data_IF_777297072411
#
_entry.id   IF_777297072411
#
_cell.length_a   1.000
_cell.length_b   1.000
_cell.length_c   1.000
_cell.angle_alpha   90.00
_cell.angle_beta   90.00
_cell.angle_gamma   90.00
#
_symmetry.space_group_name_H-M   'P 1'
#
loop_
_entity.id
_entity.type
_entity.pdbx_description
1 polymer ?
#
# COMPACT_ATOMS: atom_id res chain seq x y z
N UNK A 1 -42.22 58.24 -17.55
CA UNK A 1 -42.18 58.05 -16.73
C UNK A 1 -42.78 56.90 -16.33
N UNK A 2 -42.46 55.86 -15.13
CA UNK A 2 -43.43 55.17 -14.28
C UNK A 2 -44.58 54.10 -14.98
N UNK A 3 -43.59 52.85 -15.27
CA UNK A 3 -43.42 52.24 -14.01
C UNK A 3 -44.73 50.66 -13.88
N UNK A 4 -44.80 49.89 -14.05
CA UNK A 4 -45.46 48.21 -13.17
C UNK A 4 -46.16 47.07 -13.86
N UNK A 5 -44.84 46.33 -14.51
CA UNK A 5 -45.54 44.82 -14.58
C UNK A 5 -45.29 44.45 -13.24
N UNK A 6 -46.67 43.76 -13.20
CA UNK A 6 -47.08 42.81 -11.74
C UNK A 6 -45.57 41.30 -11.49
N UNK A 7 -45.59 41.20 -10.46
CA UNK A 7 -44.79 40.23 -10.14
C UNK A 7 -45.91 39.31 -10.25
N UNK A 8 -45.12 37.68 -11.27
CA UNK A 8 -45.92 36.54 -10.52
C UNK A 8 -44.60 35.70 -9.96
N UNK A 9 -44.61 35.29 -8.65
CA UNK A 9 -44.08 34.28 -8.30
C UNK A 9 -44.33 32.97 -8.47
N UNK A 10 -43.28 32.25 -9.65
CA UNK A 10 -42.75 31.54 -9.76
C UNK A 10 -42.32 30.66 -8.86
N UNK A 11 -43.26 30.39 -7.52
CA UNK A 11 -42.37 29.38 -6.63
C UNK A 11 -41.95 27.78 -7.23
N UNK A 12 -40.89 27.80 -7.70
CA UNK A 12 -40.34 26.33 -8.28
C UNK A 12 -39.50 25.89 -6.97
N UNK A 13 -40.87 25.29 -6.06
CA UNK A 13 -39.90 24.29 -5.21
C UNK A 13 -38.98 23.11 -5.78
N UNK A 14 -38.00 23.48 -6.89
CA UNK A 14 -37.13 22.05 -6.95
C UNK A 14 -36.71 21.62 -5.19
N UNK A 15 -37.30 20.76 -5.64
CA UNK A 15 -36.59 19.32 -4.62
C UNK A 15 -35.29 19.22 -4.08
N UNK A 16 -34.39 19.36 -3.06
CA UNK A 16 -33.91 19.04 -2.07
C UNK A 16 -32.86 18.09 -3.15
N UNK A 17 -31.73 18.61 -3.60
CA UNK A 17 -30.46 17.68 -3.58
C UNK A 17 -29.57 18.82 -3.27
N UNK A 18 -28.55 18.38 -1.96
CA UNK A 18 -27.57 18.54 -1.69
C UNK A 18 -26.69 18.59 -2.93
N UNK A 19 -25.83 19.79 -2.56
CA UNK A 19 -24.76 20.08 -3.57
C UNK A 19 -23.54 19.65 -2.59
N UNK A 20 -23.20 17.99 -2.87
CA UNK A 20 -22.51 17.64 -2.75
C UNK A 20 -21.28 18.42 -3.35
N UNK A 21 -20.64 19.47 -2.64
CA UNK A 21 -19.24 19.83 -2.73
C UNK A 21 -17.79 18.90 -2.86
N UNK A 22 -17.75 18.44 -4.40
CA UNK A 22 -16.80 17.30 -4.18
C UNK A 22 -15.67 18.45 -4.53
N UNK A 23 -15.20 18.44 -3.84
CA UNK A 23 -14.09 19.14 -3.66
C UNK A 23 -13.05 18.70 -4.89
N UNK A 24 -12.51 19.39 -5.82
CA UNK A 24 -11.91 19.12 -7.01
C UNK A 24 -10.60 18.85 -6.84
N UNK A 25 -10.28 17.66 -7.01
CA UNK A 25 -9.06 16.38 -7.40
C UNK A 25 -7.74 17.49 -8.30
N UNK A 26 -6.74 18.35 -7.77
CA UNK A 26 -5.81 18.88 -8.07
C UNK A 26 -4.49 17.75 -8.05
N UNK A 27 -3.97 17.91 -9.35
CA UNK A 27 -2.52 17.33 -9.43
C UNK A 27 -1.20 18.49 -9.33
N UNK A 28 -0.32 18.33 -8.44
CA UNK A 28 0.60 18.35 -7.52
C UNK A 28 2.04 17.91 -8.54
N UNK A 29 2.89 18.51 -8.90
CA UNK A 29 4.10 18.16 -9.17
C UNK A 29 5.42 18.58 -8.05
N UNK A 30 5.76 18.33 -7.48
CA UNK A 30 7.11 18.64 -6.58
C UNK A 30 8.49 17.75 -7.45
N UNK A 31 9.27 19.50 -7.35
CA UNK A 31 10.60 18.84 -8.18
C UNK A 31 11.98 18.92 -7.17
N UNK A 32 13.53 18.64 -7.13
CA UNK A 32 14.31 18.19 -6.60
C UNK A 32 14.54 19.55 -6.66
N UNK A 33 15.51 20.13 -6.08
CA UNK A 33 16.83 21.16 -7.16
C UNK A 33 17.12 20.31 -7.80
N UNK A 34 17.62 21.55 -9.05
CA UNK A 34 18.15 21.37 -10.46
C UNK A 34 16.59 20.70 -11.47
N UNK A 35 15.63 20.66 -11.26
CA UNK A 35 14.04 21.08 -11.48
C UNK A 35 13.67 19.44 -12.30
N UNK A 36 14.43 18.63 -11.81
CA UNK A 36 14.14 16.79 -12.16
C UNK A 36 12.28 16.83 -11.12
N UNK A 37 11.83 15.83 -11.79
CA UNK A 37 10.68 15.25 -10.53
C UNK A 37 10.71 14.92 -9.66
N UNK A 38 10.46 15.00 -8.27
CA UNK A 38 10.47 14.58 -7.34
C UNK A 38 9.41 13.44 -6.63
N UNK A 39 8.08 14.17 -7.04
CA UNK A 39 7.36 13.79 -6.92
C UNK A 39 5.71 13.83 -7.76
N UNK A 40 5.13 13.33 -7.92
CA UNK A 40 3.61 13.66 -8.62
C UNK A 40 2.73 13.34 -7.89
N UNK A 41 1.32 13.85 -7.60
CA UNK A 41 0.29 13.03 -6.70
C UNK A 41 -1.01 13.90 -7.06
N UNK A 42 -2.31 13.58 -6.41
CA UNK A 42 -3.57 14.02 -6.82
C UNK A 42 -3.70 13.92 -5.12
N UNK A 43 -4.13 15.69 -5.04
CA UNK A 43 -5.19 15.78 -3.65
C UNK A 43 -6.42 16.62 -3.64
N UNK A 44 -7.37 16.61 -2.83
CA UNK A 44 -8.71 17.71 -3.08
C UNK A 44 -8.09 18.54 -1.65
N UNK A 45 -8.79 19.61 -1.22
CA UNK A 45 -8.94 20.53 -0.24
C UNK A 45 -10.09 20.37 0.72
N UNK A 46 -9.87 20.39 1.90
CA UNK A 46 -11.02 19.77 2.72
C UNK A 46 -10.94 20.73 3.87
N UNK A 47 -11.61 21.42 4.58
CA UNK A 47 -10.67 22.34 5.97
C UNK A 47 -9.77 22.90 5.85
N UNK A 48 -9.44 23.87 4.95
CA UNK A 48 -8.25 24.07 4.82
C UNK A 48 -6.91 23.31 4.64
N UNK A 49 -6.88 22.30 4.57
CA UNK A 49 -6.12 21.04 4.50
C UNK A 49 -5.84 20.13 3.41
N UNK A 50 -4.70 19.75 2.81
CA UNK A 50 -4.87 19.01 1.67
C UNK A 50 -4.92 17.42 1.90
N UNK A 51 -5.95 16.56 1.19
CA UNK A 51 -6.52 15.42 1.68
C UNK A 51 -6.13 14.44 0.30
N UNK A 52 -4.57 13.59 0.32
CA UNK A 52 -4.56 12.84 -1.45
C UNK A 52 -5.37 11.93 -1.72
N UNK A 53 -6.06 11.76 -2.91
CA UNK A 53 -6.63 11.02 -3.29
C UNK A 53 -6.40 10.65 -4.73
N UNK A 54 -6.66 9.33 -4.78
CA UNK A 54 -5.72 8.80 -6.33
C UNK A 54 -4.09 8.14 -6.20
N UNK A 55 -3.68 8.89 -7.31
CA UNK A 55 -1.93 8.22 -8.03
C UNK A 55 -1.40 9.15 -7.06
N UNK A 56 -0.06 8.83 -6.39
CA UNK A 56 0.84 9.31 -6.18
C UNK A 56 2.17 8.65 -6.08
N UNK A 57 3.19 9.69 -7.14
CA UNK A 57 4.26 8.57 -7.36
C UNK A 57 5.47 9.55 -7.25
N UNK A 58 6.75 8.92 -6.80
CA UNK A 58 8.39 9.28 -6.24
C UNK A 58 9.16 9.15 -6.93
N UNK A 59 10.39 9.66 -7.29
CA UNK A 59 11.32 9.34 -7.82
C UNK A 59 12.39 9.74 -7.08
N UNK A 60 13.61 8.96 -7.81
CA UNK A 60 14.62 9.50 -7.13
C UNK A 60 15.46 10.62 -8.05
N UNK A 61 16.38 11.57 -7.29
CA UNK A 61 17.30 12.66 -8.61
C UNK A 61 17.76 12.20 -9.67
N UNK A 62 17.64 10.80 -10.14
CA UNK A 62 17.95 10.32 -11.35
C UNK A 62 16.90 10.54 -12.62
N UNK A 63 15.61 10.32 -11.95
CA UNK A 63 14.37 10.46 -12.43
C UNK A 63 13.87 9.15 -12.40
N UNK A 64 14.47 8.07 -12.09
CA UNK A 64 13.88 6.96 -12.01
C UNK A 64 12.92 6.64 -10.85
N UNK A 65 11.27 5.90 -11.35
CA UNK A 65 10.85 5.66 -10.34
C UNK A 65 10.86 5.21 -9.12
N UNK A 66 10.77 5.46 -8.17
CA UNK A 66 10.97 5.10 -6.84
C UNK A 66 10.10 4.20 -5.84
N UNK A 67 8.77 4.59 -6.20
CA UNK A 67 7.08 4.15 -5.34
C UNK A 67 6.51 4.89 -6.10
N UNK A 68 5.26 3.67 -6.41
CA UNK A 68 3.70 4.44 -7.00
C UNK A 68 2.90 3.86 -5.91
N UNK A 69 2.12 4.16 -5.50
CA UNK A 69 0.94 4.08 -5.02
C UNK A 69 -0.70 4.68 -5.13
N UNK A 70 -1.48 3.74 -4.21
CA UNK A 70 -3.09 5.17 -4.62
C UNK A 70 -3.36 5.37 -3.01
N UNK A 71 -4.00 6.56 -3.23
CA UNK A 71 -4.57 6.80 -1.71
C UNK A 71 -6.43 6.85 -1.74
N UNK A 72 -6.77 7.63 -1.04
CA UNK A 72 -8.12 7.13 -0.71
C UNK A 72 -8.35 7.95 0.34
N UNK A 73 -8.99 8.99 0.01
CA UNK A 73 -8.92 10.46 1.69
C UNK A 73 -8.04 10.40 2.17
N UNK A 74 -6.30 10.50 1.77
CA UNK A 74 -5.58 10.48 2.63
C UNK A 74 -5.04 8.47 3.13
N UNK A 75 -5.61 7.57 2.66
CA UNK A 75 -5.44 6.36 2.99
C UNK A 75 -4.97 5.62 1.89
N UNK A 76 -4.01 4.89 2.28
CA UNK A 76 -3.21 3.98 1.21
C UNK A 76 -4.44 2.80 0.92
N UNK A 77 -5.03 2.91 -0.41
CA UNK A 77 -6.17 2.23 -1.21
C UNK A 77 -5.96 1.80 -2.33
N UNK A 78 -5.60 0.43 -3.09
CA UNK A 78 -5.21 0.29 -3.86
C UNK A 78 -3.45 -0.76 -4.44
N UNK A 79 -3.05 -0.51 -5.42
CA UNK A 79 -1.96 -1.65 -5.91
C UNK A 79 -0.94 -0.16 -5.64
N UNK A 80 0.16 -1.04 -4.43
CA UNK A 80 1.51 -0.61 -4.10
C UNK A 80 2.54 -0.87 -4.66
N UNK A 81 3.65 -0.19 -5.78
CA UNK A 81 4.94 -1.26 -5.93
C UNK A 81 6.42 0.15 -5.59
N UNK A 82 7.57 -0.88 -5.04
CA UNK A 82 8.13 0.09 -4.82
C UNK A 82 9.85 -0.51 -6.09
N UNK A 83 10.66 0.32 -6.00
CA UNK A 83 11.47 -0.22 -7.41
C UNK A 83 12.88 0.40 -6.52
N UNK A 84 14.19 -0.65 -6.94
CA UNK A 84 15.19 -0.43 -7.25
C UNK A 84 15.51 0.14 -8.01
N UNK A 85 16.51 1.41 -7.81
CA UNK A 85 16.77 2.31 -8.85
C UNK A 85 15.56 2.51 -10.40
N UNK A 86 14.24 2.15 -10.16
CA UNK A 86 13.76 2.54 -11.27
C UNK A 86 13.05 1.47 -12.16
N UNK A 87 14.40 0.45 -12.13
CA UNK A 87 13.81 -1.00 -12.95
C UNK A 87 13.67 -2.24 -12.37
N UNK A 88 14.60 -2.39 -11.26
CA UNK A 88 13.48 -3.84 -10.96
C UNK A 88 12.80 -3.74 -9.59
N UNK A 89 11.52 -4.40 -9.53
CA UNK A 89 10.69 -4.48 -8.62
C UNK A 89 11.66 -4.22 -6.47
N UNK A 90 11.15 -3.83 -5.57
CA UNK A 90 11.59 -4.31 -4.39
C UNK A 90 10.66 -4.74 -4.05
N UNK A 91 9.19 -4.10 -3.71
CA UNK A 91 7.82 -4.54 -3.20
C UNK A 91 6.80 -4.40 -4.33
N UNK A 92 5.70 -5.28 -4.25
CA UNK A 92 4.35 -5.29 -4.64
C UNK A 92 3.31 -5.89 -3.81
N UNK A 93 2.23 -5.19 -3.96
CA UNK A 93 0.81 -5.82 -3.41
C UNK A 93 -0.17 -4.63 -3.54
N UNK A 94 -1.03 -4.79 -2.34
CA UNK A 94 -2.43 -3.93 -2.24
C UNK A 94 -2.59 -3.78 -0.67
N UNK A 95 -2.65 -2.42 -0.75
CA UNK A 95 -3.78 -2.18 0.25
C UNK A 95 -5.02 -1.69 0.36
N UNK A 96 -6.13 -2.19 0.96
CA UNK A 96 -7.58 -1.81 1.73
C UNK A 96 -7.48 -0.84 2.78
N UNK A 97 -8.14 0.52 2.45
CA UNK A 97 -8.61 0.78 3.88
C UNK A 97 -6.95 1.29 4.80
N UNK A 98 -5.95 1.31 4.22
CA UNK A 98 -4.70 1.15 4.72
C UNK A 98 -3.86 0.02 5.44
N UNK A 99 -4.63 -1.35 5.30
CA UNK A 99 -3.85 -2.39 5.52
C UNK A 99 -3.71 -3.54 4.38
N UNK A 100 -2.41 -3.84 4.59
CA UNK A 100 -2.30 -5.06 3.26
C UNK A 100 -3.38 -6.01 2.92
N UNK A 101 -3.36 -6.11 1.78
CA UNK A 101 -4.47 -7.44 1.67
C UNK A 101 -3.95 -8.44 0.44
N UNK A 102 -4.05 -9.00 0.29
CA UNK A 102 -3.54 -10.06 -0.36
C UNK A 102 -2.02 -10.76 -0.35
N UNK A 103 -1.59 -10.94 -1.51
CA UNK A 103 -0.30 -11.35 -1.90
C UNK A 103 0.70 -10.18 -1.75
N UNK A 104 1.34 -9.80 -1.20
CA UNK A 104 2.91 -8.99 -1.09
C UNK A 104 4.33 -9.89 -1.26
N UNK A 105 4.83 -9.37 -2.33
CA UNK A 105 6.06 -9.69 -2.25
C UNK A 105 7.17 -8.76 -2.62
N UNK A 106 8.03 -9.57 -2.13
CA UNK A 106 9.49 -9.15 -1.67
C UNK A 106 10.66 -9.66 -2.72
N UNK A 107 11.15 -8.88 -3.08
CA UNK A 107 12.84 -8.77 -4.41
C UNK A 107 13.93 -8.53 -3.70
N UNK A 108 15.26 -9.11 -4.32
CA UNK A 108 16.13 -8.63 -3.95
C UNK A 108 16.79 -7.77 -4.97
N UNK A 109 17.95 -7.14 -4.44
CA UNK A 109 18.05 -5.80 -5.80
C UNK A 109 18.65 -6.61 -7.55
N UNK A 110 18.80 -8.22 -7.35
CA UNK A 110 18.61 -8.33 -8.45
C UNK A 110 17.78 -9.01 -8.79
N UNK A 111 16.28 -8.95 -8.53
CA UNK A 111 15.30 -9.07 -9.17
C UNK A 111 14.68 -10.22 -8.78
N UNK A 112 15.40 -11.35 -7.91
CA UNK A 112 14.81 -12.39 -7.04
C UNK A 112 13.65 -12.67 -6.21
N UNK A 113 12.60 -12.94 -6.40
CA UNK A 113 11.46 -13.29 -5.28
C UNK A 113 12.47 -13.78 -4.10
N UNK A 114 12.23 -12.98 -2.84
CA UNK A 114 12.68 -13.42 -1.29
C UNK A 114 11.99 -13.79 -0.90
N UNK A 115 10.94 -13.08 -0.54
CA UNK A 115 9.67 -13.11 0.40
C UNK A 115 8.45 -12.87 -0.47
N UNK A 116 6.99 -13.86 0.28
CA UNK A 116 6.24 -13.85 -0.48
C UNK A 116 5.21 -13.74 1.01
N UNK A 117 4.48 -12.79 1.61
CA UNK A 117 3.41 -12.50 2.52
C UNK A 117 2.36 -12.65 1.82
N UNK A 118 1.23 -13.88 2.81
CA UNK A 118 -0.07 -13.17 2.01
C UNK A 118 -0.95 -13.01 3.28
N UNK A 119 -1.90 -11.50 3.41
CA UNK A 119 -2.79 -11.01 4.33
C UNK A 119 -4.07 -11.00 3.98
N UNK A 120 -4.36 -11.55 4.95
CA UNK A 120 -6.10 -11.44 4.94
C UNK A 120 -6.95 -10.00 4.33
N UNK A 121 -8.01 -9.90 4.16
CA UNK A 121 -8.66 -8.68 4.01
C UNK A 121 -8.56 -7.25 5.52
N UNK A 122 -8.51 -7.92 6.65
CA UNK A 122 -8.34 -7.17 7.70
C UNK A 122 -6.95 -6.65 8.06
N UNK A 123 -5.79 -6.82 7.17
CA UNK A 123 -4.53 -7.43 7.64
C UNK A 123 -4.08 -7.78 8.30
N UNK A 124 -4.35 -8.84 8.55
CA UNK A 124 -3.64 -10.07 9.40
C UNK A 124 -3.10 -11.28 8.51
N UNK A 125 -1.72 -11.28 8.55
CA UNK A 125 -0.65 -12.77 7.89
C UNK A 125 -1.87 -13.82 8.37
N UNK A 126 -1.34 -14.26 6.93
CA UNK A 126 -2.00 -15.85 7.01
C UNK A 126 -0.19 -16.80 6.65
N UNK A 127 0.44 -16.87 5.88
CA UNK A 127 1.79 -17.30 5.85
C UNK A 127 2.81 -16.56 5.32
N UNK A 128 4.08 -16.24 5.62
CA UNK A 128 5.34 -16.01 4.65
C UNK A 128 5.65 -16.96 4.13
N UNK A 129 6.39 -17.10 2.98
CA UNK A 129 7.05 -18.04 2.29
C UNK A 129 8.78 -16.82 1.98
N UNK A 130 9.37 -18.02 2.24
CA UNK A 130 10.84 -17.58 1.84
C UNK A 130 11.68 -18.42 0.62
N UNK A 131 12.26 -17.91 -0.10
CA UNK A 131 12.51 -18.43 -1.62
C UNK A 131 14.08 -18.56 -1.21
N UNK A 132 15.18 -19.44 -1.77
CA UNK A 132 16.81 -19.48 -2.24
C UNK A 132 16.53 -18.50 -3.06
N UNK A 133 17.69 -18.65 -3.71
CA UNK A 133 18.80 -18.04 -4.69
C UNK A 133 18.20 -18.79 -5.90
N UNK A 134 17.94 -19.93 -5.83
CA UNK A 134 17.31 -20.55 -7.06
C UNK A 134 16.00 -20.55 -7.41
N UNK A 135 15.31 -19.63 -6.46
CA UNK A 135 14.19 -19.62 -6.66
C UNK A 135 12.81 -20.91 -5.98
N UNK A 136 13.54 -21.88 -5.85
CA UNK A 136 12.80 -22.55 -4.57
C UNK A 136 12.32 -22.35 -3.20
N UNK A 137 11.36 -23.00 -2.81
CA UNK A 137 10.66 -22.41 -1.71
C UNK A 137 11.63 -22.66 -0.71
N UNK A 138 12.24 -22.03 0.47
CA UNK A 138 12.71 -22.65 1.68
C UNK A 138 12.12 -22.85 2.47
N UNK A 139 11.18 -22.02 3.21
CA UNK A 139 10.12 -22.21 4.47
C UNK A 139 8.92 -21.85 3.97
N UNK A 140 8.19 -21.87 4.61
CA UNK A 140 6.49 -21.56 4.59
C UNK A 140 6.26 -21.58 6.32
N UNK A 141 6.24 -20.07 6.51
CA UNK A 141 5.68 -19.70 8.14
C UNK A 141 3.94 -20.00 7.42
N UNK A 142 3.28 -20.25 8.47
CA UNK A 142 2.07 -20.30 8.29
C UNK A 142 0.81 -19.68 10.09
N UNK A 143 0.19 -18.94 9.94
CA UNK A 143 -0.27 -18.18 11.05
C UNK A 143 -1.83 -18.71 11.28
N UNK A 144 -2.24 -18.96 12.12
CA UNK A 144 -4.16 -18.35 12.78
C UNK A 144 -4.20 -17.34 13.41
N UNK A 145 -4.92 -16.15 13.79
CA UNK A 145 -4.94 -15.47 14.08
C UNK A 145 -3.69 -14.51 14.15
N UNK A 146 -2.84 -14.07 13.42
CA UNK A 146 -1.35 -13.78 13.74
C UNK A 146 -0.72 -14.39 14.54
N UNK A 147 -0.97 -15.94 15.51
CA UNK A 147 0.48 -16.44 15.56
C UNK A 147 0.80 -17.55 14.56
N UNK A 148 2.15 -17.82 15.21
CA UNK A 148 2.26 -19.00 14.10
C UNK A 148 2.51 -20.39 14.68
N UNK A 149 1.44 -20.97 13.76
CA UNK A 149 1.11 -22.50 14.11
C UNK A 149 1.91 -23.71 13.26
N UNK A 150 2.72 -23.46 12.43
CA UNK A 150 3.38 -24.42 11.45
C UNK A 150 4.37 -23.62 10.79
N UNK A 151 5.29 -24.34 10.61
CA UNK A 151 6.83 -23.93 9.89
C UNK A 151 6.28 -25.27 8.66
N UNK A 152 7.05 -25.29 7.53
CA UNK A 152 7.01 -26.18 6.71
C UNK A 152 9.05 -25.89 6.02
N UNK A 153 9.42 -26.90 5.89
CA UNK A 153 10.98 -26.76 5.59
C UNK A 153 10.84 -27.20 4.14
N UNK A 154 12.15 -26.89 3.14
CA UNK A 154 12.73 -27.48 2.41
C UNK A 154 13.93 -27.32 2.22
N UNK A 155 14.72 -28.23 1.37
CA UNK A 155 16.48 -28.21 1.51
C UNK A 155 16.42 -27.34 -0.05
N UNK A 156 17.33 -27.27 -0.38
CA UNK A 156 17.70 -26.24 -1.57
C UNK A 156 17.47 -26.91 -2.71
N UNK A 157 17.40 -28.40 -2.86
CA UNK A 157 17.03 -29.36 -3.77
C UNK A 157 15.85 -29.11 -4.11
N UNK A 158 15.03 -29.26 -3.11
CA UNK A 158 13.18 -28.73 -3.15
C UNK A 158 12.63 -29.82 -2.36
N UNK A 159 13.32 -30.76 -1.93
CA UNK A 159 12.73 -31.89 -0.67
C UNK A 159 12.00 -30.98 0.34
N UNK A 160 10.73 -31.49 0.28
CA UNK A 160 10.25 -31.32 1.65
C UNK A 160 10.37 -32.15 2.86
N UNK A 161 11.40 -31.39 3.83
CA UNK A 161 11.63 -31.45 5.19
C UNK A 161 10.14 -31.42 6.02
N UNK A 162 10.45 -32.94 7.14
CA UNK A 162 9.60 -32.45 7.88
C UNK A 162 8.76 -31.29 8.68
N UNK A 163 7.47 -31.89 8.91
CA UNK A 163 6.28 -30.12 9.30
C UNK A 163 6.59 -30.08 10.58
N UNK A 164 7.11 -28.69 11.20
CA UNK A 164 7.00 -28.23 12.64
C UNK A 164 5.59 -27.60 12.93
N UNK A 165 5.33 -28.41 13.87
CA UNK A 165 3.83 -28.07 14.53
C UNK A 165 4.47 -26.98 15.98
N UNK A 166 3.68 -26.00 15.64
CA UNK A 166 4.05 -24.65 17.09
C UNK A 166 3.15 -24.54 17.97
N UNK A 167 2.99 -24.96 19.01
CA UNK A 167 2.17 -24.58 20.17
C UNK A 167 1.70 -23.27 20.61
N UNK A 168 0.67 -22.51 19.94
CA UNK A 168 0.37 -21.24 20.46
C UNK A 168 0.36 -21.02 21.95
N UNK A 169 0.56 -21.64 22.96
CA UNK A 169 0.49 -21.53 24.40
C UNK A 169 2.08 -21.78 24.48
N UNK A 170 2.59 -21.71 23.69
CA UNK A 170 4.18 -21.63 24.40
C UNK A 170 5.13 -21.28 23.86
N UNK A 171 4.88 -19.79 22.98
CA UNK A 171 5.44 -19.24 22.50
C UNK A 171 4.48 -18.12 21.96
N UNK A 172 3.97 -16.94 22.78
CA UNK A 172 3.86 -16.01 23.27
C UNK A 172 5.39 -14.28 23.36
N UNK A 173 6.26 -15.15 23.25
CA UNK A 173 7.41 -14.60 23.02
C UNK A 173 8.13 -14.53 21.46
N UNK A 174 8.13 -15.18 20.53
CA UNK A 174 8.66 -15.44 19.04
C UNK A 174 7.62 -14.54 17.99
N UNK A 175 7.56 -13.03 18.61
CA UNK A 175 7.36 -12.71 17.45
C UNK A 175 8.59 -12.05 16.66
N UNK A 176 8.69 -12.80 15.59
CA UNK A 176 9.82 -13.01 14.57
C UNK A 176 10.51 -11.89 14.04
N UNK A 177 11.33 -11.19 13.89
CA UNK A 177 11.83 -9.67 13.08
C UNK A 177 11.60 -9.81 11.53
N UNK A 178 11.39 -10.84 11.32
CA UNK A 178 10.48 -10.92 9.80
C UNK A 178 9.22 -10.00 9.64
N UNK A 179 8.61 -10.69 10.87
CA UNK A 179 7.32 -10.24 10.90
C UNK A 179 6.85 -8.53 11.36
N UNK A 180 7.97 -8.30 11.92
CA UNK A 180 8.09 -6.76 11.91
C UNK A 180 8.79 -6.16 10.88
N UNK A 181 9.64 -6.49 9.85
CA UNK A 181 10.17 -6.10 8.91
C UNK A 181 8.86 -6.12 7.60
N UNK A 182 8.45 -6.94 7.89
CA UNK A 182 7.37 -7.11 6.66
C UNK A 182 5.99 -5.97 7.38
N UNK A 183 5.70 -5.85 8.61
CA UNK A 183 4.62 -4.82 8.73
C UNK A 183 5.59 -3.02 8.65
N UNK A 184 6.47 -3.42 9.14
CA UNK A 184 7.10 -1.63 9.47
C UNK A 184 8.10 -1.43 7.97
N UNK A 185 7.67 -2.08 6.51
CA UNK A 185 8.87 -2.01 5.79
C UNK A 185 7.37 -0.72 5.05
N UNK A 186 5.98 -0.75 5.21
CA UNK A 186 4.82 0.32 4.96
C UNK A 186 5.24 1.44 5.98
N UNK A 187 6.01 1.96 7.27
CA UNK A 187 5.92 2.76 7.90
C UNK A 187 6.89 4.07 8.27
N UNK A 188 7.81 4.01 7.34
CA UNK A 188 9.14 4.98 7.19
C UNK A 188 8.95 6.37 6.35
N UNK A 189 8.70 6.82 7.10
CA UNK A 189 8.58 8.32 6.63
C UNK A 189 9.56 8.91 5.92
N UNK A 190 9.90 9.30 4.92
CA UNK A 190 10.68 9.67 4.50
C UNK A 190 11.92 10.82 4.90
N UNK A 191 12.79 10.07 6.07
CA UNK A 191 13.96 10.26 6.34
C UNK A 191 14.96 11.15 5.06
N UNK A 192 14.00 12.51 4.90
CA UNK A 192 15.24 13.53 4.11
C UNK A 192 16.40 13.85 5.13
#
# INVERSE_FOLDING_TARGET
MVSRIFLSLIIFSFFISGCDESSEVKKEVVLFPGGKIKATYFYYELAGKRIFHGRYSEFYSSGLIMKKYRLSHGVLNGKFKEYYNGEKLRTKGQYNKGKKVGVWYYFSPNGDKTIEGKFNHDGIILYIVKYYENGRKQSKEIFDNGNLTKIQNWSIDGQKLPDKIIDANKTQSAKNEILKELLESGNQPSKN
#
